data_IF_030451189511
#
_entry.id   IF_030451189511
#
_cell.length_a   1.000
_cell.length_b   1.000
_cell.length_c   1.000
_cell.angle_alpha   90.00
_cell.angle_beta   90.00
_cell.angle_gamma   90.00
#
_symmetry.space_group_name_H-M   'P 1'
#
loop_
_entity.id
_entity.type
_entity.pdbx_description
1 polymer ?
#
# COMPACT_ATOMS: atom_id res chain seq x y z
N UNK A 1 -1.19 -6.60 3.68
CA UNK A 1 -0.12 -6.82 2.45
C UNK A 1 0.19 -8.43 2.84
N UNK A 2 0.25 -8.70 3.85
CA UNK A 2 1.40 -10.24 4.08
C UNK A 2 0.49 -11.27 3.19
N UNK A 3 -0.70 -11.12 4.03
CA UNK A 3 -1.16 -12.68 3.11
C UNK A 3 -1.28 -12.37 0.97
N UNK A 4 -1.15 -11.14 0.68
CA UNK A 4 -0.78 -10.93 -1.09
C UNK A 4 0.73 -11.31 -1.25
N UNK A 5 1.52 -11.13 -0.17
CA UNK A 5 3.26 -11.57 -0.14
C UNK A 5 3.13 -13.18 -0.66
N UNK A 6 2.66 -13.96 0.55
CA UNK A 6 2.41 -15.11 0.72
C UNK A 6 1.48 -15.76 -0.45
N UNK A 7 0.62 -15.03 -1.21
CA UNK A 7 -0.03 -15.87 -2.18
C UNK A 7 0.73 -15.70 -3.66
N UNK A 8 1.57 -14.45 -4.06
CA UNK A 8 2.36 -13.97 -4.93
C UNK A 8 3.16 -14.87 -4.68
N UNK A 9 4.12 -15.63 -3.32
CA UNK A 9 4.99 -16.53 -3.61
C UNK A 9 4.83 -17.69 -3.74
N UNK A 10 3.47 -18.07 -3.35
CA UNK A 10 3.09 -19.46 -3.69
C UNK A 10 2.58 -20.02 -4.96
N UNK A 11 1.93 -18.81 -6.20
CA UNK A 11 2.00 -18.78 -7.35
C UNK A 11 3.27 -18.90 -8.13
N UNK A 12 4.53 -18.14 -7.40
CA UNK A 12 5.65 -18.82 -8.44
C UNK A 12 5.62 -17.91 -9.43
N UNK A 13 5.16 -17.09 -10.10
CA UNK A 13 4.86 -16.03 -11.00
C UNK A 13 5.86 -15.21 -11.04
N UNK A 14 6.46 -14.32 -10.25
CA UNK A 14 7.16 -13.44 -9.78
C UNK A 14 6.39 -12.04 -9.70
N UNK A 15 5.09 -12.23 -9.38
CA UNK A 15 4.34 -11.42 -8.65
C UNK A 15 5.17 -10.02 -7.60
N UNK A 16 5.36 -9.27 -8.44
CA UNK A 16 5.56 -7.60 -7.17
C UNK A 16 4.54 -7.24 -6.44
N UNK A 17 4.28 -7.45 -5.29
CA UNK A 17 3.48 -7.04 -4.13
C UNK A 17 4.04 -5.96 -3.30
N UNK A 18 4.02 -4.80 -3.89
CA UNK A 18 4.51 -3.38 -2.96
C UNK A 18 3.44 -2.73 -2.69
N UNK A 19 3.93 -2.67 -1.10
CA UNK A 19 3.00 -1.64 0.27
C UNK A 19 3.58 -0.80 0.21
N UNK A 20 2.15 0.62 0.41
CA UNK A 20 2.36 1.95 0.46
C UNK A 20 2.29 2.13 1.99
N UNK A 21 3.62 2.57 2.47
CA UNK A 21 3.54 3.09 4.25
C UNK A 21 2.40 3.99 4.47
N UNK A 22 1.64 3.42 5.20
CA UNK A 22 0.47 4.85 5.82
C UNK A 22 0.60 4.91 7.32
N UNK A 23 1.81 4.20 8.20
CA UNK A 23 2.06 4.11 9.71
C UNK A 23 2.13 5.16 10.20
N UNK A 24 3.57 6.17 9.40
CA UNK A 24 4.34 6.59 10.13
C UNK A 24 5.92 5.79 10.63
N UNK A 25 5.76 4.42 10.93
CA UNK A 25 6.50 3.84 11.58
C UNK A 25 6.89 2.40 10.64
N UNK A 26 7.61 3.10 9.65
CA UNK A 26 7.61 1.44 8.80
C UNK A 26 8.71 0.50 8.84
N UNK A 27 9.38 1.00 9.92
CA UNK A 27 10.41 -0.64 10.62
C UNK A 27 9.49 -1.39 11.22
N UNK A 28 8.25 -0.99 12.37
CA UNK A 28 7.52 -1.57 13.21
C UNK A 28 6.66 -2.62 11.81
N UNK A 29 5.77 -1.69 11.19
CA UNK A 29 5.03 -2.16 9.58
C UNK A 29 5.85 -3.40 9.43
N UNK A 30 6.97 -2.90 8.64
CA UNK A 30 7.52 -3.86 8.18
C UNK A 30 7.96 -5.55 8.88
N UNK A 31 8.25 -5.30 9.94
CA UNK A 31 8.68 -6.41 11.11
C UNK A 31 7.42 -7.25 10.74
N UNK A 32 6.22 -6.72 11.03
CA UNK A 32 4.98 -6.94 11.39
C UNK A 32 4.36 -7.57 10.04
N UNK A 33 4.47 -6.78 8.82
CA UNK A 33 4.45 -7.64 7.32
C UNK A 33 4.97 -8.83 7.86
N UNK A 34 6.37 -8.85 7.77
CA UNK A 34 7.20 -10.57 7.48
C UNK A 34 6.63 -11.44 8.21
N UNK A 35 6.49 -11.12 10.06
CA UNK A 35 5.90 -11.86 11.03
C UNK A 35 4.66 -12.74 10.54
N UNK A 36 3.78 -11.86 10.03
CA UNK A 36 2.76 -12.16 9.40
C UNK A 36 2.87 -13.07 8.24
N UNK A 37 3.69 -12.56 7.13
CA UNK A 37 3.36 -13.09 6.14
C UNK A 37 4.16 -14.81 6.07
N UNK A 38 5.57 -15.01 6.84
CA UNK A 38 6.11 -16.32 7.29
C UNK A 38 5.32 -17.40 8.31
N UNK A 39 4.74 -16.51 9.19
CA UNK A 39 3.23 -17.53 9.88
C UNK A 39 2.00 -17.85 9.28
N UNK A 40 1.64 -16.95 7.85
CA UNK A 40 0.74 -17.37 7.29
C UNK A 40 0.91 -18.84 6.47
N UNK A 41 2.47 -18.05 5.92
CA UNK A 41 2.72 -19.15 4.78
C UNK A 41 3.62 -20.63 5.57
N UNK A 42 3.60 -20.87 6.81
CA UNK A 42 3.93 -22.08 7.58
C UNK A 42 2.42 -22.60 7.47
N UNK A 43 1.61 -21.78 7.98
CA UNK A 43 0.00 -22.88 7.78
C UNK A 43 -0.70 -22.95 6.43
N UNK A 44 -0.23 -22.78 5.33
CA UNK A 44 -0.58 -22.74 4.20
C UNK A 44 0.41 -24.66 3.81
N UNK A 45 1.38 -23.80 3.58
CA UNK A 45 2.77 -25.09 3.48
C UNK A 45 3.87 -24.97 4.34
N UNK A 46 4.26 -26.22 5.06
CA UNK A 46 5.37 -26.03 6.34
C UNK A 46 6.71 -25.67 4.89
N UNK A 47 6.70 -25.97 3.71
CA UNK A 47 7.64 -26.00 2.88
C UNK A 47 7.71 -24.79 2.27
N UNK A 48 6.92 -23.94 2.67
CA UNK A 48 6.57 -22.88 1.65
C UNK A 48 7.39 -21.53 2.46
N UNK A 49 8.32 -20.96 1.90
CA UNK A 49 9.45 -20.64 2.46
C UNK A 49 9.19 -18.75 1.91
N UNK A 50 9.01 -17.74 2.64
CA UNK A 50 8.41 -16.23 2.19
C UNK A 50 10.18 -15.54 2.39
N UNK A 51 10.76 -15.24 1.61
CA UNK A 51 11.93 -14.88 1.47
C UNK A 51 11.93 -13.47 2.03
N UNK A 52 12.56 -12.43 2.84
CA UNK A 52 12.51 -11.28 3.02
C UNK A 52 12.55 -9.86 2.21
N UNK A 53 13.03 -10.47 0.62
CA UNK A 53 12.69 -9.18 -0.12
C UNK A 53 11.64 -9.52 -0.88
N UNK A 54 10.50 -10.36 -0.90
CA UNK A 54 9.53 -10.56 -0.70
C UNK A 54 8.56 -9.31 -0.37
N UNK A 55 9.06 -8.82 1.10
CA UNK A 55 8.02 -7.83 1.65
C UNK A 55 8.47 -6.37 1.07
N UNK A 56 7.87 -6.02 0.01
CA UNK A 56 8.11 -4.50 -0.38
C UNK A 56 7.32 -3.24 0.18
N UNK A 57 8.37 -2.66 0.89
CA UNK A 57 7.52 -1.58 1.85
C UNK A 57 7.78 0.08 1.21
N UNK A 58 7.99 1.04 0.78
CA UNK A 58 7.68 2.03 0.36
C UNK A 58 7.49 3.05 1.54
N UNK A 59 8.27 3.81 1.89
CA UNK A 59 8.32 4.45 3.26
C UNK A 59 7.55 5.99 2.78
N UNK A 60 8.38 6.55 1.53
CA UNK A 60 8.29 7.84 1.49
C UNK A 60 6.96 8.71 0.98
N UNK A 61 5.50 8.19 1.36
CA UNK A 61 4.65 8.67 1.22
C UNK A 61 3.17 8.44 2.57
N UNK A 62 4.00 7.91 3.50
CA UNK A 62 3.41 8.21 5.00
C UNK A 62 3.23 9.39 5.53
N UNK A 63 4.17 10.46 4.80
CA UNK A 63 3.89 11.54 5.47
C UNK A 63 4.15 12.20 7.29
N UNK A 64 5.30 11.14 7.96
CA UNK A 64 5.63 11.09 9.16
C UNK A 64 5.04 10.32 10.39
N UNK A 65 3.39 11.44 9.97
CA UNK A 65 2.34 10.67 11.37
C UNK A 65 0.99 9.94 10.25
N UNK A 66 0.44 9.03 11.31
CA UNK A 66 -0.53 7.93 11.08
C UNK A 66 -1.72 9.14 10.93
N UNK A 67 -3.12 8.87 9.96
CA UNK A 67 -3.88 9.42 9.98
C UNK A 67 -3.85 11.33 9.85
N UNK A 68 -2.42 11.81 9.27
CA UNK A 68 -1.93 13.05 8.71
C UNK A 68 -2.07 13.55 7.43
N UNK A 69 -2.81 13.46 6.45
CA UNK A 69 -2.29 13.72 4.86
C UNK A 69 -1.49 14.78 4.75
N UNK A 70 -0.30 14.59 3.70
CA UNK A 70 0.28 15.79 2.87
C UNK A 70 -0.02 15.98 1.88
N UNK A 71 0.45 17.43 1.30
CA UNK A 71 0.18 17.67 -0.13
C UNK A 71 -0.03 16.83 -1.13
N UNK A 72 0.67 16.26 -1.22
CA UNK A 72 0.77 14.65 -2.23
C UNK A 72 -0.47 14.02 -2.26
N UNK A 73 -0.66 13.49 -1.04
CA UNK A 73 -1.53 12.49 -0.40
C UNK A 73 -3.37 13.38 -1.41
N UNK A 74 -3.42 15.03 -0.84
CA UNK A 74 -4.33 15.66 -1.59
C UNK A 74 -4.35 15.47 -3.04
N UNK A 75 -3.27 15.79 -3.33
CA UNK A 75 -3.11 15.49 -5.10
C UNK A 75 -3.79 14.14 -5.32
N UNK A 76 -3.32 13.21 -5.23
CA UNK A 76 -3.74 11.91 -5.59
C UNK A 76 -5.04 11.59 -4.99
N UNK A 77 -5.74 11.89 -4.30
CA UNK A 77 -7.00 12.09 -4.01
C UNK A 77 -7.87 12.59 -4.60
N UNK A 78 -7.76 14.01 -5.18
CA UNK A 78 -8.61 14.66 -6.09
C UNK A 78 -8.35 14.28 -7.59
N UNK A 79 -6.93 13.70 -8.11
CA UNK A 79 -6.85 13.17 -9.56
C UNK A 79 -7.45 12.02 -9.68
N UNK A 80 -7.72 11.16 -8.94
CA UNK A 80 -8.58 9.65 -8.88
C UNK A 80 -10.13 9.94 -8.56
N UNK A 81 -9.90 10.76 -7.71
CA UNK A 81 -11.37 11.27 -7.88
C UNK A 81 -12.16 11.62 -8.72
N UNK A 82 -11.63 12.81 -9.48
CA UNK A 82 -11.72 13.75 -10.92
C UNK A 82 -11.71 13.13 -12.20
N UNK A 83 -10.80 12.21 -12.24
CA UNK A 83 -10.43 10.77 -13.62
C UNK A 83 -11.43 9.96 -13.59
N UNK A 84 -11.12 9.67 -12.43
CA UNK A 84 -12.40 7.95 -12.53
C UNK A 84 -13.08 7.37 -11.60
N UNK A 85 -13.62 8.93 -10.87
CA UNK A 85 -14.47 8.72 -10.23
C UNK A 85 -14.35 7.95 -8.36
N UNK A 86 -13.00 7.14 -8.54
CA UNK A 86 -12.24 6.91 -7.36
C UNK A 86 -12.20 7.70 -6.13
N UNK A 87 -12.88 7.53 -5.37
CA UNK A 87 -12.89 7.83 -4.17
C UNK A 87 -11.99 6.92 -3.02
N UNK A 88 -10.50 7.57 -2.77
CA UNK A 88 -9.57 7.58 -1.78
C UNK A 88 -9.57 8.34 -0.55
N UNK A 89 -9.38 7.76 0.93
CA UNK A 89 -8.89 8.62 1.79
C UNK A 89 -7.94 9.20 2.39
N UNK A 90 -8.43 10.02 3.48
CA UNK A 90 -6.54 10.86 3.30
C UNK A 90 -5.55 10.26 4.45
N UNK A 91 -6.25 8.92 5.26
CA UNK A 91 -5.14 8.42 6.06
C UNK A 91 -4.44 6.95 5.35
N UNK A 92 -5.56 6.36 4.15
CA UNK A 92 -5.14 5.50 4.06
C UNK A 92 -4.67 5.13 2.59
N UNK A 93 -5.59 5.37 1.77
CA UNK A 93 -5.69 4.96 0.04
C UNK A 93 -5.09 5.93 -0.55
N UNK A 94 -5.60 7.49 -0.19
CA UNK A 94 -4.75 8.52 -0.30
C UNK A 94 -3.73 8.69 -0.83
N UNK A 95 -2.82 8.21 0.75
CA UNK A 95 -1.37 7.84 0.71
C UNK A 95 -0.95 6.69 -0.56
N UNK A 96 -1.68 5.99 -0.49
CA UNK A 96 -1.15 4.47 -1.33
C UNK A 96 -1.17 4.68 -3.05
N UNK A 97 -2.50 5.73 -3.25
CA UNK A 97 -2.43 6.51 -4.34
C UNK A 97 -1.25 7.05 -4.89
N UNK A 98 -1.32 8.10 -3.96
CA UNK A 98 0.51 9.05 -4.25
C UNK A 98 0.94 8.02 -4.72
N UNK A 99 1.28 7.34 -3.72
CA UNK A 99 2.70 6.21 -3.97
C UNK A 99 2.53 5.84 -5.07
N UNK A 100 1.75 5.27 -5.96
CA UNK A 100 0.91 4.66 -7.13
C UNK A 100 1.56 5.51 -8.17
N UNK A 101 0.92 7.07 -7.95
CA UNK A 101 1.12 7.81 -8.49
C UNK A 101 2.91 8.58 -9.19
N UNK A 102 3.77 8.33 -7.74
CA UNK A 102 4.97 8.70 -7.83
C UNK A 102 5.59 7.64 -8.55
N UNK A 103 5.85 6.07 -8.18
CA UNK A 103 6.26 5.05 -8.71
C UNK A 103 5.70 4.95 -10.55
N UNK A 104 4.83 5.39 -10.98
CA UNK A 104 4.31 5.81 -12.54
C UNK A 104 5.45 6.82 -12.83
N UNK A 105 5.52 7.96 -12.31
CA UNK A 105 6.06 9.19 -12.72
C UNK A 105 7.80 8.69 -12.75
N UNK A 106 8.09 8.32 -12.00
CA UNK A 106 9.70 7.84 -11.94
C UNK A 106 9.74 6.40 -12.35
N UNK A 107 9.00 5.92 -13.50
CA UNK A 107 8.95 4.71 -13.97
C UNK A 107 9.22 3.54 -13.89
N UNK A 108 9.41 3.29 -12.62
CA UNK A 108 9.72 2.67 -11.22
C UNK A 108 8.46 1.50 -11.27
N UNK A 109 7.51 1.18 -11.92
CA UNK A 109 6.66 0.22 -12.41
C UNK A 109 6.23 0.60 -13.97
N UNK A 110 5.89 -0.36 -14.89
CA UNK A 110 5.21 -0.43 -16.01
C UNK A 110 4.20 -1.42 -16.34
N UNK A 111 3.66 -0.87 -17.52
CA UNK A 111 2.55 -2.09 -17.94
C UNK A 111 1.21 -2.38 -16.99
N UNK A 112 1.19 -3.50 -16.60
CA UNK A 112 -0.42 -3.66 -15.88
C UNK A 112 -0.48 -3.71 -14.19
N UNK A 113 -0.47 -2.86 -13.80
CA UNK A 113 -0.31 -2.48 -12.43
C UNK A 113 -1.54 -2.41 -11.87
N UNK A 114 -2.24 -3.29 -10.86
CA UNK A 114 -3.60 -3.84 -10.22
C UNK A 114 -2.98 -2.53 -8.73
N UNK A 115 -4.09 -1.82 -8.40
CA UNK A 115 -4.33 -0.83 -7.50
C UNK A 115 -5.05 -1.53 -6.78
N UNK A 116 -4.92 -1.54 -5.67
CA UNK A 116 -5.86 -2.75 -4.55
C UNK A 116 -6.69 -1.83 -3.53
N UNK A 117 -7.73 -0.68 -4.19
CA UNK A 117 -8.51 -0.25 -3.32
C UNK A 117 -9.27 -0.61 -1.79
N UNK A 118 -8.84 -0.56 -0.31
CA UNK A 118 -8.60 -1.24 0.45
C UNK A 118 -10.48 -0.77 1.38
N UNK A 119 -10.71 0.85 0.99
CA UNK A 119 -11.52 1.26 1.04
C UNK A 119 -11.80 2.32 2.13
N UNK A 120 -11.84 2.56 3.44
CA UNK A 120 -11.58 3.86 3.85
C UNK A 120 -12.49 5.40 3.97
N UNK A 121 -13.50 5.11 3.00
CA UNK A 121 -13.92 6.26 2.37
C UNK A 121 -14.80 7.34 3.61
N UNK A 122 -14.97 6.24 4.11
CA UNK A 122 -16.18 6.23 5.38
C UNK A 122 -15.59 7.75 6.28
N UNK A 123 -14.27 7.48 6.64
CA UNK A 123 -13.53 8.71 7.27
C UNK A 123 -13.55 10.04 6.97
N UNK A 124 -13.69 10.06 5.61
CA UNK A 124 -13.46 11.43 4.79
C UNK A 124 -14.53 12.43 5.94
N UNK A 125 -15.93 12.00 6.07
CA UNK A 125 -16.31 13.25 6.65
C UNK A 125 -15.71 13.59 8.15
N UNK A 126 -14.95 12.85 8.50
CA UNK A 126 -14.13 13.16 9.86
C UNK A 126 -13.31 14.91 9.04
N UNK A 127 -12.93 15.19 7.87
CA UNK A 127 -11.57 15.46 7.27
C UNK A 127 -12.07 16.73 6.67
N UNK A 128 -13.53 17.05 6.62
CA UNK A 128 -14.56 18.17 5.72
C UNK A 128 -13.79 19.30 5.75
N UNK A 129 -12.53 19.89 6.14
CA UNK A 129 -11.72 20.94 6.41
C UNK A 129 -10.81 21.08 5.62
N UNK A 130 -10.31 19.96 4.93
CA UNK A 130 -9.26 19.81 4.38
C UNK A 130 -9.75 19.79 2.84
N UNK A 131 -11.32 19.63 2.02
CA UNK A 131 -11.17 19.34 1.01
C UNK A 131 -12.21 21.01 0.07
#
# INVERSE_FOLDING_TARGET
MAGLVVGAVAEGKGRRVIGIDASGRPGETREQVVRIARRTAALLDPGLVVPEEAVVLDERFHEGVYGVPGEGTLEAMRLAARTEALITDPVYEGKSMAGLMGLVREESVAGNVLFVHLGGQVALNAYESIF
#
